data_IF_940347571846
#
_entry.id   IF_940347571846
#
_cell.length_a   1.000
_cell.length_b   1.000
_cell.length_c   1.000
_cell.angle_alpha   90.00
_cell.angle_beta   90.00
_cell.angle_gamma   90.00
#
_symmetry.space_group_name_H-M   'P 1'
#
loop_
_entity.id
_entity.type
_entity.pdbx_description
1 polymer ?
#
# COMPACT_ATOMS: atom_id res chain seq x y z
N UNK A 1 25.14 -1.55 -9.18
CA UNK A 1 24.29 -2.42 -8.38
C UNK A 1 23.95 -1.35 -7.17
N UNK A 2 22.36 -1.86 -7.42
CA UNK A 2 21.07 -1.03 -6.21
C UNK A 2 21.87 -1.61 -5.21
N UNK A 3 21.96 -0.74 -4.24
CA UNK A 3 22.06 -1.08 -2.66
C UNK A 3 20.89 -0.33 -1.82
N UNK A 4 20.12 -1.63 -1.44
CA UNK A 4 19.08 -1.48 -0.75
C UNK A 4 19.27 -1.76 0.48
N UNK A 5 19.25 -0.75 1.23
CA UNK A 5 19.23 -0.81 2.82
C UNK A 5 18.08 -0.68 3.52
N UNK A 6 17.71 -1.66 5.09
CA UNK A 6 16.73 -1.94 5.72
C UNK A 6 15.65 -0.51 5.88
N UNK A 7 16.14 0.63 5.93
CA UNK A 7 15.41 2.23 5.89
C UNK A 7 15.12 2.30 4.56
N UNK A 8 15.44 1.79 3.58
CA UNK A 8 14.46 2.18 2.33
C UNK A 8 12.93 1.16 2.45
N UNK A 9 13.06 -0.08 2.42
CA UNK A 9 11.98 -0.73 2.79
C UNK A 9 10.96 -0.22 3.73
N UNK A 10 11.30 0.01 5.06
CA UNK A 10 10.54 0.65 6.32
C UNK A 10 9.85 1.80 5.37
N UNK A 11 10.72 2.48 4.79
CA UNK A 11 9.93 4.17 4.03
C UNK A 11 9.24 3.72 3.52
N UNK A 12 9.15 2.82 2.60
CA UNK A 12 8.28 2.60 1.59
C UNK A 12 7.13 1.96 2.68
N UNK A 13 7.07 1.02 2.97
CA UNK A 13 5.82 0.31 3.98
C UNK A 13 5.34 1.78 4.94
N UNK A 14 5.90 2.66 5.15
CA UNK A 14 5.90 3.48 6.06
C UNK A 14 4.67 5.11 4.77
N UNK A 15 4.82 4.76 3.90
CA UNK A 15 4.69 5.70 2.65
C UNK A 15 3.29 4.80 2.47
N UNK A 16 3.26 3.98 2.32
CA UNK A 16 2.01 2.66 2.08
C UNK A 16 0.66 2.95 2.82
N UNK A 17 1.36 3.18 4.08
CA UNK A 17 0.27 3.41 5.38
C UNK A 17 0.25 4.75 5.49
N UNK A 18 0.80 5.65 5.54
CA UNK A 18 0.76 7.12 5.51
C UNK A 18 -0.90 7.43 4.03
N UNK A 19 -0.56 6.79 2.87
CA UNK A 19 -1.78 6.81 2.07
C UNK A 19 -2.80 5.77 2.61
N UNK A 20 -2.32 4.64 2.57
CA UNK A 20 -3.90 4.55 3.49
C UNK A 20 -4.84 5.18 4.13
N UNK A 21 -3.93 5.87 5.38
CA UNK A 21 -4.62 6.74 5.69
C UNK A 21 -5.12 8.01 5.18
N UNK A 22 -5.12 8.46 4.45
CA UNK A 22 -5.66 9.79 3.52
C UNK A 22 -6.71 8.81 2.71
N UNK A 23 -6.17 7.98 1.98
CA UNK A 23 -7.16 7.17 1.47
C UNK A 23 -8.83 7.10 2.11
N UNK A 24 -8.49 6.44 3.49
CA UNK A 24 -9.66 5.75 4.48
C UNK A 24 -10.13 7.21 4.83
N UNK A 25 -9.59 8.56 5.38
CA UNK A 25 -9.81 9.67 5.33
C UNK A 25 -10.42 10.62 4.49
N UNK A 26 -10.29 10.49 3.41
CA UNK A 26 -10.82 11.38 2.14
C UNK A 26 -12.61 11.48 2.40
N UNK A 27 -13.07 12.59 2.36
CA UNK A 27 -14.76 12.08 2.36
C UNK A 27 -15.46 11.32 1.67
N UNK A 28 -14.89 11.88 0.26
CA UNK A 28 -15.37 11.15 -1.06
C UNK A 28 -15.26 9.42 -1.22
N UNK A 29 -14.20 8.93 -0.12
CA UNK A 29 -14.18 7.55 -0.06
C UNK A 29 -15.07 6.77 1.24
N UNK A 30 -15.84 7.83 1.48
CA UNK A 30 -16.72 7.59 3.35
C UNK A 30 -17.39 5.97 2.70
N UNK A 31 -17.80 5.93 1.84
CA UNK A 31 -18.73 4.92 0.76
C UNK A 31 -17.71 3.29 1.23
N UNK A 32 -16.89 3.50 1.20
CA UNK A 32 -16.09 2.10 1.47
C UNK A 32 -16.21 2.00 3.17
N UNK A 33 -16.46 2.35 3.84
CA UNK A 33 -17.11 1.59 5.55
C UNK A 33 -18.19 1.07 5.00
N UNK A 34 -19.73 1.24 4.14
CA UNK A 34 -20.15 0.66 4.17
C UNK A 34 -20.11 -0.94 3.21
N UNK A 35 -18.85 -1.27 2.74
CA UNK A 35 -18.51 -2.07 1.90
C UNK A 35 -17.96 -3.25 2.92
N UNK A 36 -17.29 -3.10 4.11
CA UNK A 36 -16.71 -3.79 4.95
C UNK A 36 -18.12 -4.15 6.39
N UNK A 37 -17.96 -5.55 6.83
CA UNK A 37 -18.58 -6.08 8.17
C UNK A 37 -17.14 -5.38 9.53
N UNK A 38 -16.70 -4.77 9.49
CA UNK A 38 -15.56 -4.05 10.44
C UNK A 38 -15.37 -2.62 10.09
N UNK A 39 -15.43 -1.98 11.39
CA UNK A 39 -15.24 -0.56 11.64
C UNK A 39 -13.68 -0.44 11.11
N UNK A 40 -13.52 0.34 9.67
CA UNK A 40 -12.21 0.60 9.03
C UNK A 40 -10.94 1.39 10.57
N UNK A 41 -11.59 1.95 11.40
CA UNK A 41 -10.56 2.53 12.34
C UNK A 41 -9.88 1.15 12.99
N UNK A 42 -10.70 0.02 13.15
CA UNK A 42 -10.08 -0.90 13.76
C UNK A 42 -9.04 -2.23 12.71
N UNK A 43 -9.04 -2.01 11.75
CA UNK A 43 -8.23 -2.15 10.82
C UNK A 43 -6.52 -2.10 10.96
N UNK A 44 -5.96 -3.43 10.84
CA UNK A 44 -4.63 -3.35 11.56
C UNK A 44 -3.93 -3.50 10.11
N UNK A 45 -2.85 -2.75 10.14
CA UNK A 45 -2.22 -2.85 8.61
C UNK A 45 -0.75 -3.53 8.71
N UNK A 46 -0.96 -4.73 8.20
CA UNK A 46 0.66 -5.82 7.82
C UNK A 46 1.23 -5.62 6.98
N UNK A 47 2.93 -5.71 6.75
CA UNK A 47 3.24 -5.44 5.84
C UNK A 47 3.12 -6.78 4.91
N UNK A 48 3.21 -6.86 3.97
CA UNK A 48 3.24 -8.24 3.00
C UNK A 48 4.32 -8.37 1.79
N UNK A 49 4.66 -7.57 0.52
CA UNK A 49 5.56 -8.05 0.27
C UNK A 49 5.93 -6.35 -0.56
N UNK A 50 7.20 -5.86 -1.27
CA UNK A 50 7.54 -5.01 -2.13
C UNK A 50 7.90 -5.48 -3.59
N UNK A 51 7.61 -5.62 -4.49
CA UNK A 51 7.86 -5.65 -5.65
C UNK A 51 8.38 -4.25 -6.64
N UNK A 52 9.77 -4.59 -7.37
CA UNK A 52 10.07 -3.77 -8.23
C UNK A 52 10.06 -4.31 -9.57
N UNK A 53 9.18 -3.68 -10.41
CA UNK A 53 9.18 -3.67 -12.12
C UNK A 53 9.43 -2.80 -12.89
N UNK A 54 10.31 -3.39 -13.91
CA UNK A 54 11.31 -2.65 -14.83
C UNK A 54 10.27 -2.68 -15.66
N UNK A 55 10.55 -1.30 -16.69
CA UNK A 55 9.82 -1.03 -18.21
C UNK A 55 10.65 -1.31 -19.02
N UNK A 56 10.25 -2.49 -20.29
CA UNK A 56 11.02 -3.06 -20.87
C UNK A 56 13.01 -3.14 -20.76
N UNK A 57 13.26 -2.64 -21.63
CA UNK A 57 14.84 -3.02 -21.50
C UNK A 57 15.53 -1.73 -20.71
N UNK A 58 15.11 -0.65 -20.17
CA UNK A 58 15.25 0.47 -19.50
C UNK A 58 15.51 0.02 -18.13
N UNK A 59 16.51 -0.41 -18.07
CA UNK A 59 16.91 -0.26 -16.05
C UNK A 59 16.72 1.03 -15.45
N UNK A 60 17.05 1.90 -15.84
CA UNK A 60 16.30 3.70 -15.22
C UNK A 60 14.93 3.45 -15.04
N UNK A 61 13.73 2.68 -15.49
CA UNK A 61 12.43 3.15 -15.20
C UNK A 61 12.11 1.97 -14.68
N UNK A 62 10.85 2.14 -13.66
CA UNK A 62 10.45 0.99 -12.64
C UNK A 62 9.51 1.69 -12.02
N UNK A 63 8.47 0.59 -11.63
CA UNK A 63 7.60 1.04 -10.24
C UNK A 63 7.89 -0.25 -9.31
N UNK A 64 7.97 0.62 -8.28
CA UNK A 64 7.45 -0.08 -7.04
C UNK A 64 5.98 -0.02 -6.48
N UNK A 65 5.82 -1.76 -6.52
CA UNK A 65 4.63 -2.02 -5.84
C UNK A 65 4.50 -2.41 -4.54
N UNK A 66 3.85 -1.89 -3.39
CA UNK A 66 3.82 -2.07 -1.88
C UNK A 66 2.69 -2.63 -1.93
N UNK A 67 2.68 -3.34 -1.21
CA UNK A 67 1.24 -4.38 -0.25
C UNK A 67 1.32 -4.51 1.38
N UNK A 68 -0.29 -3.96 1.30
CA UNK A 68 -0.47 -4.29 2.72
C UNK A 68 -1.25 -4.94 2.80
N UNK A 69 -1.30 -6.05 3.95
CA UNK A 69 -2.79 -6.65 3.93
C UNK A 69 -3.45 -5.81 5.38
N UNK A 70 -4.82 -5.59 5.55
CA UNK A 70 -5.69 -5.74 5.81
C UNK A 70 -6.51 -6.59 6.87
N UNK A 71 -6.14 -6.28 7.98
CA UNK A 71 -6.17 -7.51 9.00
C UNK A 71 -7.27 -7.26 10.17
N UNK A 72 -8.27 -7.68 10.66
CA UNK A 72 -9.36 -7.77 11.83
C UNK A 72 -8.75 -8.06 13.02
N UNK A 73 -9.03 -7.10 14.19
CA UNK A 73 -8.89 -7.51 15.37
C UNK A 73 -8.66 -8.83 15.95
N UNK A 74 -9.66 -9.98 15.46
CA UNK A 74 -9.64 -11.08 15.69
C UNK A 74 -8.93 -11.71 14.53
N UNK A 75 -8.02 -11.58 13.48
CA UNK A 75 -7.03 -11.76 12.91
C UNK A 75 -7.30 -12.50 11.41
N UNK A 76 -8.81 -11.76 10.71
CA UNK A 76 -9.07 -12.44 9.81
C UNK A 76 -8.70 -11.27 8.64
N UNK A 77 -8.47 -11.65 6.94
CA UNK A 77 -8.32 -10.80 6.14
C UNK A 77 -9.47 -10.36 5.85
N UNK A 78 -9.07 -8.98 5.45
CA UNK A 78 -10.46 -8.22 5.23
C UNK A 78 -10.02 -7.71 3.81
N UNK A 79 -8.87 -7.47 3.25
CA UNK A 79 -8.66 -6.85 1.93
C UNK A 79 -6.58 -6.76 1.88
N UNK A 80 -6.61 -5.88 0.87
CA UNK A 80 -5.41 -5.65 0.72
C UNK A 80 -5.39 -4.36 -0.05
N UNK A 81 -4.70 -3.43 0.41
CA UNK A 81 -4.08 -2.01 -0.28
C UNK A 81 -2.81 -1.98 -0.71
N UNK A 82 -2.60 -1.25 -2.18
CA UNK A 82 -1.59 -1.38 -2.64
C UNK A 82 -1.41 0.50 -2.97
N UNK A 83 -0.08 0.65 -2.97
CA UNK A 83 0.61 1.67 -3.22
C UNK A 83 1.87 1.43 -4.15
N UNK A 84 1.73 2.08 -5.17
CA UNK A 84 2.63 2.55 -6.31
C UNK A 84 3.54 3.77 -6.51
N UNK A 85 4.82 3.80 -6.55
CA UNK A 85 5.64 4.80 -6.79
C UNK A 85 6.64 4.59 -7.70
N UNK A 86 6.81 5.60 -8.65
CA UNK A 86 8.28 5.23 -9.62
C UNK A 86 9.62 5.28 -8.85
N UNK A 87 10.66 5.27 -10.26
CA UNK A 87 11.99 5.58 -9.78
C UNK A 87 12.45 6.90 -8.83
N UNK A 88 11.73 7.75 -9.46
CA UNK A 88 11.54 9.30 -8.89
C UNK A 88 11.19 9.82 -6.85
N UNK A 89 10.73 8.33 -6.49
CA UNK A 89 9.43 8.05 -5.30
C UNK A 89 8.72 9.33 -5.16
N UNK A 90 8.09 9.55 -6.56
CA UNK A 90 6.55 10.35 -6.95
C UNK A 90 5.59 9.17 -6.41
N UNK A 91 4.53 8.91 -5.91
CA UNK A 91 3.50 8.67 -6.19
C UNK A 91 2.38 8.55 -7.42
N UNK A 92 2.49 7.33 -8.06
CA UNK A 92 2.01 6.86 -8.84
C UNK A 92 0.38 6.67 -8.81
N UNK A 93 0.16 6.11 -8.06
CA UNK A 93 -1.36 5.59 -7.71
C UNK A 93 -1.28 4.92 -6.09
N UNK A 94 -3.03 4.49 -5.88
CA UNK A 94 -2.91 3.14 -5.11
C UNK A 94 -4.67 2.21 -5.09
N UNK A 95 -4.74 1.56 -4.70
CA UNK A 95 -5.49 0.81 -4.58
C UNK A 95 -6.03 -0.01 -3.17
N UNK A 96 -7.29 0.31 -3.24
CA UNK A 96 -8.19 -0.64 -1.72
C UNK A 96 -8.97 -1.39 -2.43
N UNK A 97 -8.65 -2.66 -1.86
CA UNK A 97 -9.28 -4.03 -2.43
C UNK A 97 -10.10 -4.60 -1.42
N UNK A 98 -10.96 -4.71 -1.16
CA UNK A 98 -11.72 -5.95 -0.30
C UNK A 98 -12.23 -6.98 -0.73
N UNK A 99 -12.24 -7.95 0.34
CA UNK A 99 -12.41 -9.68 0.42
C UNK A 99 -13.90 -9.75 0.46
#
# INVERSE_FOLDING_TARGET
MIKLEVDFFEDLYLKAKLSFDKCISNPDNNYLKDEIDVQIDEIILMEDFIRVQFFQRKLDKFVIEVKLQLISKDNRLIGSYFYYEDEKNTPLDDSLIFN
#
